data_IF_739191447976
#
_entry.id   IF_739191447976
#
_cell.length_a   1.000
_cell.length_b   1.000
_cell.length_c   1.000
_cell.angle_alpha   90.00
_cell.angle_beta   90.00
_cell.angle_gamma   90.00
#
_symmetry.space_group_name_H-M   'P 1'
#
loop_
_entity.id
_entity.type
_entity.pdbx_description
1 polymer ?
#
# COMPACT_ATOMS: atom_id res chain seq x y z
N UNK A 1 -47.68 -22.47 -6.29
CA UNK A 1 -47.06 -22.03 -5.49
C UNK A 1 -45.39 -22.02 -5.10
N UNK A 2 -44.54 -21.30 -5.22
CA UNK A 2 -43.52 -21.10 -5.04
C UNK A 2 -42.62 -20.35 -6.12
N UNK A 3 -42.50 -19.34 -6.40
CA UNK A 3 -41.64 -18.37 -6.60
C UNK A 3 -40.83 -17.43 -5.98
N UNK A 4 -39.59 -17.87 -5.67
CA UNK A 4 -38.92 -17.22 -4.49
C UNK A 4 -37.80 -16.50 -5.68
N UNK A 5 -37.95 -15.68 -5.29
CA UNK A 5 -37.36 -14.27 -5.50
C UNK A 5 -36.40 -14.34 -4.86
N UNK A 6 -35.17 -14.08 -4.45
CA UNK A 6 -33.79 -14.22 -3.93
C UNK A 6 -33.52 -12.75 -4.16
N UNK A 7 -33.83 -11.67 -3.92
CA UNK A 7 -33.69 -9.77 -3.80
C UNK A 7 -32.20 -10.38 -3.36
N UNK A 8 -31.10 -10.02 -4.08
CA UNK A 8 -29.82 -10.96 -3.95
C UNK A 8 -29.92 -8.82 -3.67
N UNK A 9 -29.34 -8.29 -3.06
CA UNK A 9 -28.65 -6.90 -3.11
C UNK A 9 -27.18 -6.85 -3.72
N UNK A 10 -27.00 -5.82 -5.07
CA UNK A 10 -25.48 -5.63 -5.19
C UNK A 10 -24.99 -4.83 -4.61
N UNK A 11 -24.75 -5.29 -3.15
CA UNK A 11 -24.00 -4.96 -2.09
C UNK A 11 -22.43 -5.36 -1.68
N UNK A 12 -22.15 -5.80 -2.69
CA UNK A 12 -20.57 -6.01 -2.75
C UNK A 12 -19.79 -5.09 -3.85
N UNK A 13 -19.91 -4.02 -3.71
CA UNK A 13 -18.84 -2.84 -4.40
C UNK A 13 -17.89 -3.68 -3.32
N UNK A 14 -16.99 -4.30 -3.82
CA UNK A 14 -15.36 -4.20 -3.73
C UNK A 14 -15.29 -2.56 -4.00
N UNK A 15 -15.53 -2.34 -2.51
CA UNK A 15 -14.69 -0.78 -1.89
C UNK A 15 -12.93 -1.43 -2.84
N UNK A 16 -12.75 -1.27 -3.79
CA UNK A 16 -11.18 -0.80 -4.47
C UNK A 16 -10.66 -0.27 -2.98
N UNK A 17 -10.26 -1.18 -2.10
CA UNK A 17 -9.54 -0.38 -1.00
C UNK A 17 -8.25 0.14 -1.13
N UNK A 18 -8.59 1.25 -1.64
CA UNK A 18 -7.38 1.74 -2.31
C UNK A 18 -6.07 1.84 -0.78
N UNK A 19 -5.30 1.00 -0.95
CA UNK A 19 -5.01 0.67 -0.22
C UNK A 19 -3.84 1.99 0.34
N UNK A 20 -3.85 2.54 -0.64
CA UNK A 20 -3.38 3.98 -0.66
C UNK A 20 -4.07 5.06 0.70
N UNK A 21 -5.05 4.51 1.42
CA UNK A 21 -5.48 4.77 2.36
C UNK A 21 -4.45 4.71 3.81
N UNK A 22 -3.69 3.14 3.76
CA UNK A 22 -3.52 2.78 5.13
C UNK A 22 -2.19 3.08 5.51
N UNK A 23 -1.33 2.71 4.15
CA UNK A 23 0.08 2.83 3.92
C UNK A 23 0.49 4.43 4.00
N UNK A 24 1.27 5.17 3.94
CA UNK A 24 1.80 6.13 3.93
C UNK A 24 2.95 6.57 2.85
N UNK A 25 2.65 5.30 1.71
CA UNK A 25 3.44 4.61 0.31
C UNK A 25 2.83 4.02 -0.45
N UNK A 26 2.88 4.38 -1.72
CA UNK A 26 1.69 4.16 -3.16
C UNK A 26 2.72 3.19 -3.50
N UNK A 27 1.99 1.90 -4.15
CA UNK A 27 2.62 1.21 -4.73
C UNK A 27 4.19 1.35 -5.70
N UNK A 28 3.57 2.16 -6.19
CA UNK A 28 4.25 3.16 -7.60
C UNK A 28 5.81 3.82 -6.93
N UNK A 29 5.22 4.59 -5.97
CA UNK A 29 6.84 4.72 -5.11
C UNK A 29 7.92 3.71 -4.83
N UNK A 30 6.94 2.44 -4.01
CA UNK A 30 7.62 1.12 -3.88
C UNK A 30 8.09 1.08 -4.84
N UNK A 31 7.63 0.81 -6.07
CA UNK A 31 7.72 -0.24 -7.34
C UNK A 31 9.70 0.82 -7.85
N UNK A 32 9.51 2.09 -7.86
CA UNK A 32 10.39 2.70 -8.23
C UNK A 32 11.42 2.59 -7.41
N UNK A 33 11.29 2.62 -6.15
CA UNK A 33 12.35 2.38 -5.16
C UNK A 33 13.06 1.04 -5.31
N UNK A 34 12.72 0.01 -5.54
CA UNK A 34 12.64 -1.39 -5.70
C UNK A 34 13.50 -1.37 -7.37
N UNK A 35 13.58 -0.58 -8.30
CA UNK A 35 14.06 -0.99 -9.41
C UNK A 35 15.31 0.37 -8.95
N UNK A 36 15.70 0.95 -8.27
CA UNK A 36 17.18 1.24 -8.09
C UNK A 36 18.01 0.34 -7.46
N UNK A 37 19.32 0.55 -7.09
CA UNK A 37 20.34 -0.48 -6.78
C UNK A 37 21.13 0.17 -6.11
N UNK A 38 21.48 -0.40 -5.00
CA UNK A 38 22.57 -0.19 -4.02
C UNK A 38 22.36 1.19 -3.39
N UNK A 39 23.42 1.93 -3.23
CA UNK A 39 23.15 3.15 -3.05
C UNK A 39 22.33 4.52 -3.56
N UNK A 40 21.90 3.82 -4.44
CA UNK A 40 20.83 5.05 -5.01
C UNK A 40 19.83 4.79 -4.68
N UNK A 41 19.15 3.70 -4.12
CA UNK A 41 17.95 3.12 -3.64
C UNK A 41 17.77 3.76 -1.82
N UNK A 42 18.99 3.91 -1.37
CA UNK A 42 19.45 4.50 -0.17
C UNK A 42 19.00 6.16 -0.37
N UNK A 43 19.82 6.36 -1.23
CA UNK A 43 19.46 8.52 -1.41
C UNK A 43 18.20 8.49 -1.21
N UNK A 44 17.27 7.80 -2.28
CA UNK A 44 15.97 7.70 -2.57
C UNK A 44 14.99 7.68 -1.15
N UNK A 45 15.50 6.60 -0.62
CA UNK A 45 14.91 6.71 0.47
C UNK A 45 15.00 8.15 1.40
N UNK A 46 16.26 8.59 1.51
CA UNK A 46 16.76 9.30 2.65
C UNK A 46 16.02 10.91 2.11
N UNK A 47 15.86 10.96 0.67
CA UNK A 47 15.41 12.76 0.03
C UNK A 47 13.55 12.32 0.57
N UNK A 48 13.13 10.90 -0.24
CA UNK A 48 11.70 10.80 -0.16
C UNK A 48 10.79 10.54 1.55
N UNK A 49 11.47 10.07 2.20
CA UNK A 49 11.25 9.46 3.73
C UNK A 49 12.36 10.13 4.24
N UNK A 50 13.21 10.53 4.48
CA UNK A 50 13.80 11.35 5.70
C UNK A 50 15.13 10.31 5.70
N UNK A 51 14.43 8.65 5.78
CA UNK A 51 15.30 8.00 6.45
C UNK A 51 14.86 6.32 6.28
N UNK A 52 15.96 5.00 6.65
CA UNK A 52 14.85 3.77 6.70
C UNK A 52 13.37 3.82 7.85
N UNK A 53 13.68 4.67 9.20
CA UNK A 53 12.90 4.25 9.80
C UNK A 53 11.14 5.00 9.48
N UNK A 54 11.82 6.21 8.34
CA UNK A 54 10.49 7.20 7.86
C UNK A 54 10.05 5.97 6.96
N UNK A 55 10.85 5.24 6.03
CA UNK A 55 10.01 4.65 5.36
C UNK A 55 9.11 3.16 6.05
N UNK A 56 9.87 2.62 6.94
CA UNK A 56 9.48 1.89 7.94
C UNK A 56 8.05 2.19 8.45
N UNK A 57 7.81 3.09 8.97
CA UNK A 57 6.89 4.23 10.15
C UNK A 57 5.67 4.16 8.67
N UNK A 58 5.60 4.56 7.76
CA UNK A 58 4.38 4.38 6.39
C UNK A 58 4.16 3.06 5.89
N UNK A 59 5.00 1.96 5.93
CA UNK A 59 4.93 1.13 5.68
C UNK A 59 4.75 -0.10 6.85
N UNK A 60 4.18 0.77 8.03
CA UNK A 60 3.87 0.08 9.29
C UNK A 60 4.49 -1.59 10.02
N UNK A 61 6.03 -0.98 9.36
CA UNK A 61 6.90 -2.32 9.27
C UNK A 61 7.53 -2.01 10.27
N UNK A 62 8.39 -2.93 11.51
CA UNK A 62 9.41 -2.42 12.11
C UNK A 62 10.86 -2.48 11.24
N UNK A 63 12.03 -1.48 11.33
CA UNK A 63 13.14 -1.34 10.95
C UNK A 63 13.96 -2.18 11.47
N UNK A 64 13.65 -3.39 13.12
CA UNK A 64 14.46 -3.91 12.95
C UNK A 64 13.75 -5.09 13.08
N UNK A 65 14.24 -6.23 12.65
CA UNK A 65 13.07 -7.56 12.45
C UNK A 65 12.24 -8.19 13.75
#
# INVERSE_FOLDING_TARGET
MANNTADHPPGNSVAEVDHEGDFGCSMMQLRELMELRSGEAVNKIAECYGDVQGICRRLKTSPIE
#
